data_IF_289835057741
#
_entry.id   IF_289835057741
#
_cell.length_a   1.000
_cell.length_b   1.000
_cell.length_c   1.000
_cell.angle_alpha   90.00
_cell.angle_beta   90.00
_cell.angle_gamma   90.00
#
_symmetry.space_group_name_H-M   'P 1'
#
loop_
_entity.id
_entity.type
_entity.pdbx_description
1 polymer ?
#
# COMPACT_ATOMS: atom_id res chain seq x y z
N UNK A 1 -5.92 -8.67 -25.25
CA UNK A 1 -5.31 -8.77 -24.67
C UNK A 1 -4.21 -8.18 -23.55
N UNK A 2 -4.04 -8.82 -22.12
CA UNK A 2 -3.85 -8.45 -21.12
C UNK A 2 -2.54 -7.83 -21.16
N UNK A 3 -2.09 -6.52 -20.15
CA UNK A 3 -0.76 -6.13 -21.11
C UNK A 3 -0.28 -6.06 -19.10
N UNK A 4 0.97 -6.65 -19.56
CA UNK A 4 1.50 -6.11 -17.66
C UNK A 4 2.79 -5.60 -18.32
N UNK A 5 3.17 -4.54 -17.32
CA UNK A 5 4.09 -3.61 -17.32
C UNK A 5 4.99 -3.96 -16.06
N UNK A 6 6.32 -4.05 -16.16
CA UNK A 6 7.27 -3.75 -14.99
C UNK A 6 8.10 -2.32 -14.49
N UNK A 7 7.86 -1.59 -14.43
CA UNK A 7 8.66 -0.34 -14.25
C UNK A 7 9.06 0.34 -12.80
N UNK A 8 9.86 1.01 -12.53
CA UNK A 8 10.21 1.56 -11.71
C UNK A 8 9.17 2.84 -11.49
N UNK A 9 8.70 2.96 -10.02
CA UNK A 9 7.54 3.70 -9.90
C UNK A 9 7.67 5.62 -10.31
N UNK A 10 8.59 5.64 -10.50
CA UNK A 10 9.28 7.16 -10.54
C UNK A 10 8.95 7.52 -12.18
N UNK A 11 9.09 6.50 -12.71
CA UNK A 11 8.70 6.47 -14.50
C UNK A 11 7.67 5.60 -14.61
N UNK A 12 6.84 5.36 -14.00
CA UNK A 12 5.68 4.66 -14.60
C UNK A 12 4.41 5.84 -13.63
N UNK A 13 4.68 6.42 -12.86
CA UNK A 13 3.76 6.77 -12.10
C UNK A 13 4.17 8.72 -12.14
N UNK A 14 5.32 9.07 -12.46
CA UNK A 14 5.80 10.65 -12.70
C UNK A 14 5.95 11.06 -14.03
N UNK A 15 7.05 10.08 -14.76
CA UNK A 15 7.19 10.30 -16.30
C UNK A 15 6.32 10.18 -17.40
N UNK A 16 5.50 8.54 -17.45
CA UNK A 16 4.54 8.24 -17.75
C UNK A 16 3.08 8.88 -17.16
N UNK A 17 2.70 9.62 -15.95
CA UNK A 17 1.49 9.68 -15.52
C UNK A 17 0.40 10.35 -16.56
N UNK A 18 0.65 11.05 -17.68
CA UNK A 18 -0.19 11.60 -18.84
C UNK A 18 -0.63 10.19 -19.72
N UNK A 19 0.02 9.39 -19.83
CA UNK A 19 0.13 8.17 -20.71
C UNK A 19 -0.85 6.78 -20.29
N UNK A 20 -0.60 7.23 -18.54
CA UNK A 20 -1.26 5.90 -17.78
C UNK A 20 -2.95 6.45 -17.67
N UNK A 21 -2.85 7.91 -17.50
CA UNK A 21 -4.21 8.59 -17.26
C UNK A 21 -4.97 8.50 -18.20
N UNK A 22 -4.75 8.27 -19.57
CA UNK A 22 -5.19 8.49 -20.64
C UNK A 22 -5.35 7.46 -22.15
N UNK A 23 -4.50 6.79 -21.48
CA UNK A 23 -4.86 5.72 -22.52
C UNK A 23 -4.77 4.31 -21.50
N UNK A 24 -5.01 4.44 -20.20
CA UNK A 24 -5.49 3.14 -19.48
C UNK A 24 -6.41 3.77 -18.63
N UNK A 25 -6.58 4.78 -17.96
CA UNK A 25 -7.29 5.12 -16.93
C UNK A 25 -8.44 5.31 -17.68
N UNK A 26 -8.32 6.47 -18.68
CA UNK A 26 -9.85 7.38 -19.32
C UNK A 26 -10.46 5.94 -20.40
N UNK A 27 -9.81 5.00 -21.52
CA UNK A 27 -10.71 4.07 -21.46
C UNK A 27 -10.90 3.26 -21.05
N UNK A 28 -10.17 3.01 -19.48
CA UNK A 28 -10.52 1.80 -17.99
C UNK A 28 -10.21 0.36 -18.71
N UNK A 29 -8.68 0.47 -19.57
CA UNK A 29 -8.31 -1.00 -19.89
C UNK A 29 -8.15 -1.74 -19.07
N UNK A 30 -7.72 -3.11 -19.31
CA UNK A 30 -7.34 -3.88 -18.03
C UNK A 30 -6.20 -3.99 -18.47
N UNK A 31 -5.18 -3.31 -17.81
CA UNK A 31 -3.96 -3.23 -17.54
C UNK A 31 -3.18 -3.07 -16.32
N UNK A 32 -2.48 -3.84 -16.06
CA UNK A 32 -1.58 -4.22 -14.77
C UNK A 32 -0.19 -3.25 -14.80
N UNK A 33 -0.31 -2.51 -13.99
CA UNK A 33 1.25 -1.84 -13.67
C UNK A 33 2.38 -2.19 -12.70
N UNK A 34 3.22 -2.63 -13.30
CA UNK A 34 4.23 -3.46 -11.45
C UNK A 34 4.65 -2.35 -11.40
N UNK A 35 5.11 -1.34 -10.56
CA UNK A 35 5.41 -0.07 -10.42
C UNK A 35 6.66 -0.85 -8.82
N UNK A 36 7.58 -0.70 -9.25
CA UNK A 36 9.01 -1.45 -8.04
C UNK A 36 9.89 0.07 -7.51
N UNK A 37 10.56 -0.20 -6.78
CA UNK A 37 11.17 1.23 -5.79
C UNK A 37 10.15 2.27 -5.86
N UNK A 38 9.45 1.81 -5.01
CA UNK A 38 8.20 3.15 -4.73
C UNK A 38 8.72 3.76 -2.98
N UNK A 39 8.43 4.63 -3.11
CA UNK A 39 8.85 5.37 -1.83
C UNK A 39 10.05 6.03 -1.07
N UNK A 40 10.47 6.14 -0.48
CA UNK A 40 11.49 6.65 0.13
C UNK A 40 12.59 6.05 0.15
N UNK A 41 12.36 4.89 0.55
CA UNK A 41 13.27 3.46 0.86
C UNK A 41 13.97 2.68 -0.29
N UNK A 42 14.48 3.73 -1.13
CA UNK A 42 15.15 3.29 -2.66
C UNK A 42 16.42 2.83 -2.52
N UNK A 43 16.84 3.83 -1.80
CA UNK A 43 18.59 3.45 -1.49
C UNK A 43 19.45 4.57 -2.16
N UNK A 44 20.29 3.50 -2.38
CA UNK A 44 21.65 4.33 -3.43
C UNK A 44 20.97 4.95 -4.87
N UNK A 45 19.98 4.65 -5.44
CA UNK A 45 19.60 5.40 -6.67
C UNK A 45 19.01 6.53 -6.45
N UNK A 46 18.71 7.15 -5.23
CA UNK A 46 18.61 8.87 -4.35
C UNK A 46 17.64 9.24 -4.89
N UNK A 47 17.58 10.38 -4.78
CA UNK A 47 16.45 11.07 -4.86
C UNK A 47 15.36 11.29 -6.14
N UNK A 48 16.50 11.09 -7.29
CA UNK A 48 16.09 11.32 -8.51
C UNK A 48 15.08 10.09 -8.90
N UNK A 49 15.33 8.42 -8.38
CA UNK A 49 14.49 7.61 -8.53
C UNK A 49 13.62 7.25 -6.99
N UNK A 50 13.56 8.25 -6.06
CA UNK A 50 12.40 8.02 -4.95
C UNK A 50 10.75 8.67 -5.27
N UNK A 51 9.97 7.91 -5.29
CA UNK A 51 8.68 7.81 -5.67
C UNK A 51 7.90 8.23 -4.71
N UNK A 52 7.29 9.34 -3.86
CA UNK A 52 7.05 9.65 -3.06
C UNK A 52 5.20 9.97 -3.30
N UNK A 53 5.04 10.23 -4.40
CA UNK A 53 3.94 11.25 -4.67
C UNK A 53 2.80 9.79 -5.77
N UNK A 54 3.58 8.58 -6.13
CA UNK A 54 2.91 7.75 -6.92
C UNK A 54 1.16 7.27 -6.54
N UNK A 55 1.08 6.81 -5.42
CA UNK A 55 0.16 7.06 -4.48
C UNK A 55 -0.88 8.04 -5.24
N UNK A 56 -0.54 9.11 -4.33
CA UNK A 56 -1.37 10.43 -5.11
C UNK A 56 -1.67 10.62 -6.49
N UNK A 57 -0.78 10.62 -7.23
CA UNK A 57 -1.02 10.60 -8.96
C UNK A 57 -1.82 9.15 -9.12
N UNK A 58 -1.50 7.76 -8.91
CA UNK A 58 -2.53 7.15 -9.74
C UNK A 58 -3.97 6.74 -8.57
N UNK A 59 -3.98 7.58 -7.51
CA UNK A 59 -5.59 7.92 -6.67
C UNK A 59 -6.16 8.81 -7.43
N UNK A 60 -5.66 9.72 -8.17
CA UNK A 60 -6.48 10.78 -8.84
C UNK A 60 -7.38 10.35 -10.40
N UNK A 61 -6.82 8.85 -10.63
CA UNK A 61 -7.11 8.32 -11.94
C UNK A 61 -8.49 7.65 -12.01
N UNK A 62 -9.69 7.83 -12.35
CA UNK A 62 -10.99 7.18 -11.86
C UNK A 62 -10.37 5.52 -12.24
N UNK A 63 -11.42 4.75 -11.67
CA UNK A 63 -11.31 3.06 -11.77
C UNK A 63 -9.97 2.71 -11.76
N UNK A 64 -9.30 3.47 -10.92
CA UNK A 64 -7.50 2.76 -10.98
C UNK A 64 -7.74 2.13 -9.48
N UNK A 65 -7.37 0.74 -9.67
CA UNK A 65 -7.48 -0.02 -8.34
C UNK A 65 -5.94 0.38 -7.62
N UNK A 66 -5.65 0.53 -6.58
CA UNK A 66 -3.89 0.56 -5.97
C UNK A 66 -3.93 -0.51 -4.74
N UNK A 67 -3.02 -1.29 -5.23
CA UNK A 67 -2.48 -2.02 -4.02
C UNK A 67 -1.36 -2.10 -3.90
N UNK A 68 -0.64 -2.02 -2.24
CA UNK A 68 0.54 -2.39 -1.82
C UNK A 68 0.89 -3.28 -1.07
N UNK A 69 0.92 -4.25 -1.19
CA UNK A 69 1.50 -5.61 -0.33
C UNK A 69 2.66 -5.41 0.45
N UNK A 70 2.44 -6.26 1.96
CA UNK A 70 3.42 -5.97 2.85
C UNK A 70 4.18 -6.84 2.79
N UNK A 71 4.16 -7.89 2.19
CA UNK A 71 5.37 -9.39 1.88
C UNK A 71 4.97 -9.53 0.76
N UNK A 72 5.66 -11.33 0.62
CA UNK A 72 5.92 -11.75 -0.75
C UNK A 72 4.40 -12.46 -1.46
N UNK A 73 4.11 -13.28 0.13
CA UNK A 73 2.95 -13.90 0.22
C UNK A 73 2.07 -13.60 -0.32
N UNK A 74 1.91 -11.80 0.68
CA UNK A 74 0.77 -11.08 -0.21
C UNK A 74 0.95 -10.38 -1.72
N UNK A 75 1.90 -10.30 -1.75
CA UNK A 75 2.54 -9.53 -3.46
C UNK A 75 2.30 -10.65 -4.26
N UNK A 76 2.17 -11.98 -4.17
CA UNK A 76 2.15 -13.38 -4.71
C UNK A 76 0.36 -13.08 -4.89
N UNK A 77 -0.34 -12.98 -3.81
CA UNK A 77 -1.92 -13.35 -3.88
C UNK A 77 -2.37 -11.99 -4.84
N UNK A 78 -1.87 -10.83 -4.35
CA UNK A 78 -1.82 -9.21 -5.22
C UNK A 78 -2.10 -9.33 -6.82
N UNK A 79 -1.00 -10.18 -6.97
CA UNK A 79 -0.77 -10.67 -8.77
C UNK A 79 -1.80 -10.77 -9.22
N UNK A 80 -1.99 -12.28 -8.42
CA UNK A 80 -3.09 -13.36 -8.72
C UNK A 80 -4.70 -12.80 -9.39
N UNK A 81 -5.32 -11.75 -7.85
CA UNK A 81 -6.14 -11.01 -7.87
C UNK A 81 -6.40 -9.78 -9.00
N UNK A 82 -5.42 -9.25 -8.67
CA UNK A 82 -4.85 -8.46 -9.76
C UNK A 82 -5.02 -9.23 -11.78
N UNK A 83 -4.59 -9.94 -11.77
CA UNK A 83 -5.05 -10.84 -12.47
C UNK A 83 -6.52 -10.75 -13.02
N UNK A 84 -6.91 -11.66 -12.37
CA UNK A 84 -8.48 -11.80 -12.26
C UNK A 84 -9.44 -10.71 -12.66
N UNK A 85 -8.91 -9.41 -11.90
CA UNK A 85 -9.74 -8.18 -12.05
C UNK A 85 -10.02 -7.79 -13.12
N UNK A 86 -10.86 -7.14 -14.13
CA UNK A 86 -10.78 -6.52 -15.19
C UNK A 86 -11.35 -4.94 -15.12
N UNK A 87 -9.87 -4.19 -15.38
CA UNK A 87 -9.40 -2.59 -15.01
C UNK A 87 -8.14 -2.84 -14.91
N UNK A 88 -8.23 -1.44 -14.73
CA UNK A 88 -6.72 -0.80 -14.48
C UNK A 88 -5.89 -0.97 -13.14
N UNK A 89 -5.15 -1.59 -12.73
CA UNK A 89 -4.91 -2.05 -11.54
C UNK A 89 -3.32 -1.13 -11.48
N UNK A 90 -2.38 -0.82 -10.37
CA UNK A 90 -1.05 -0.12 -9.98
C UNK A 90 -0.92 -0.93 -9.13
N UNK A 91 -0.25 -1.98 -8.84
CA UNK A 91 0.82 -2.65 -7.78
C UNK A 91 2.18 -1.91 -7.51
N UNK A 92 1.88 -1.99 -6.72
CA UNK A 92 3.36 -0.91 -5.48
C UNK A 92 4.00 -1.78 -5.15
N UNK A 93 5.28 -1.59 -5.35
CA UNK A 93 6.15 -2.83 -5.08
C UNK A 93 7.38 -1.42 -4.25
N UNK A 94 7.72 -1.98 -3.20
CA UNK A 94 8.97 -1.46 -2.63
C UNK A 94 10.55 -2.07 -3.04
N UNK A 95 11.94 -1.75 -2.83
CA UNK A 95 12.96 -2.05 -3.06
C UNK A 95 13.40 -3.26 -1.84
N UNK A 96 13.13 -2.78 -0.55
CA UNK A 96 13.64 -3.50 0.54
C UNK A 96 13.36 -4.77 0.71
N UNK A 97 13.70 -5.81 0.58
CA UNK A 97 13.61 -6.91 1.62
C UNK A 97 12.79 -7.08 2.61
N UNK A 98 11.35 -7.97 3.11
CA UNK A 98 10.84 -7.27 3.84
C UNK A 98 10.55 -9.14 4.51
N UNK A 99 10.22 -8.88 5.74
CA UNK A 99 10.08 -10.39 6.39
C UNK A 99 8.58 -10.88 5.99
N UNK A 100 8.86 -12.12 5.86
CA UNK A 100 7.53 -12.46 5.90
C UNK A 100 6.28 -12.63 7.36
N UNK A 101 5.35 -11.88 6.51
CA UNK A 101 4.15 -11.91 7.90
C UNK A 101 3.03 -12.71 7.81
N UNK A 102 2.62 -12.59 6.47
CA UNK A 102 1.29 -13.88 6.15
C UNK A 102 1.54 -14.98 5.64
N UNK A 103 2.77 -15.75 6.47
CA UNK A 103 2.83 -17.04 6.28
C UNK A 103 1.88 -18.16 7.41
N UNK A 104 0.55 -17.47 6.71
CA UNK A 104 -0.73 -18.48 7.21
C UNK A 104 -1.50 -19.15 6.03
N UNK A 105 -1.33 -20.97 6.37
CA UNK A 105 -2.29 -21.01 5.18
C UNK A 105 -3.65 -21.17 4.81
N UNK A 106 -4.56 -20.17 5.78
CA UNK A 106 -5.86 -19.95 5.58
C UNK A 106 -5.92 -18.11 5.08
N UNK A 107 -4.66 -17.44 4.80
CA UNK A 107 -4.33 -15.98 4.14
C UNK A 107 -5.17 -16.13 2.78
N UNK A 108 -6.15 -15.20 3.40
CA UNK A 108 -6.87 -14.88 1.45
C UNK A 108 -6.99 -13.35 1.59
N UNK A 109 -6.37 -13.20 0.19
CA UNK A 109 -6.43 -11.61 -0.34
C UNK A 109 -7.55 -11.47 -1.42
N UNK A 110 -7.87 -10.44 -0.78
CA UNK A 110 -9.68 -9.57 -1.22
C UNK A 110 -9.31 -8.21 -1.51
N UNK A 111 -9.49 -7.66 -3.12
CA UNK A 111 -9.43 -6.49 -3.45
C UNK A 111 -10.45 -5.36 -2.39
N UNK A 112 -9.63 -4.46 -2.07
CA UNK A 112 -10.68 -3.33 -1.00
C UNK A 112 -10.57 -4.13 0.61
N UNK A 113 -10.27 -5.13 0.97
CA UNK A 113 -10.54 -5.71 2.01
C UNK A 113 -8.78 -5.55 2.83
N UNK A 114 -8.93 -4.71 4.29
CA UNK A 114 -7.98 -4.78 5.03
C UNK A 114 -7.85 -6.11 6.13
N UNK A 115 -6.45 -6.08 6.56
CA UNK A 115 -6.41 -7.08 7.20
C UNK A 115 -6.00 -6.84 8.74
N UNK A 116 -7.02 -7.15 9.90
CA UNK A 116 -6.41 -7.06 11.13
C UNK A 116 -5.41 -8.02 11.78
N UNK A 117 -4.10 -7.68 12.05
CA UNK A 117 -2.83 -8.82 12.07
C UNK A 117 -2.50 -8.70 13.73
N UNK A 118 -2.99 -7.48 14.36
CA UNK A 118 -2.79 -7.68 16.02
C UNK A 118 -4.18 -7.19 15.99
N UNK A 119 -4.76 -7.72 17.59
CA UNK A 119 -5.58 -6.59 18.13
C UNK A 119 -5.18 -5.95 19.25
N UNK A 120 -5.69 -4.97 19.53
CA UNK A 120 -5.72 -3.96 20.86
C UNK A 120 -6.70 -3.02 21.15
N UNK A 121 -6.30 -2.21 22.04
CA UNK A 121 -7.73 -1.14 22.81
C UNK A 121 -7.54 -0.30 22.69
N UNK A 122 -6.23 0.32 22.59
CA UNK A 122 -5.60 1.63 23.13
C UNK A 122 -5.57 2.59 21.78
N UNK A 123 -4.73 2.30 20.52
CA UNK A 123 -5.07 2.93 19.90
C UNK A 123 -4.88 1.77 18.32
N UNK A 124 -5.40 2.34 17.25
CA UNK A 124 -5.12 1.29 15.83
C UNK A 124 -4.00 2.55 15.10
N UNK A 125 -3.09 1.33 14.42
CA UNK A 125 -2.19 1.65 13.82
C UNK A 125 -2.65 1.10 12.20
N UNK A 126 -2.70 2.14 11.03
CA UNK A 126 -3.04 1.68 9.94
C UNK A 126 -1.18 1.48 9.02
N UNK A 127 -1.24 0.38 8.78
CA UNK A 127 0.19 0.16 8.06
C UNK A 127 -0.24 0.28 6.26
N UNK A 128 0.88 0.01 5.82
CA UNK A 128 1.01 -0.60 4.04
C UNK A 128 2.15 -0.62 3.97
N UNK A 129 2.34 -1.71 2.91
CA UNK A 129 3.00 -2.08 2.50
C UNK A 129 4.70 -2.78 3.43
N UNK A 130 6.00 -2.11 3.28
CA UNK A 130 7.16 -2.53 4.19
C UNK A 130 6.62 -2.02 5.24
N UNK A 131 6.13 -1.06 5.33
CA UNK A 131 5.54 -0.17 6.64
C UNK A 131 5.06 -0.94 7.54
N UNK A 132 4.26 -2.04 7.43
CA UNK A 132 3.17 -2.90 8.22
C UNK A 132 4.40 -3.85 9.01
N UNK A 133 5.44 -4.23 8.70
CA UNK A 133 6.28 -5.27 9.43
C UNK A 133 6.89 -4.24 10.63
N UNK A 134 7.35 -2.42 9.91
CA UNK A 134 7.76 -2.18 11.69
C UNK A 134 6.93 -1.70 12.34
N UNK A 135 5.75 -1.96 12.21
CA UNK A 135 4.60 -0.96 12.62
C UNK A 135 4.23 -2.44 13.46
N UNK A 136 4.33 -2.89 13.24
CA UNK A 136 4.39 -4.74 14.20
C UNK A 136 5.71 -5.13 15.14
N UNK A 137 6.92 -4.54 14.60
CA UNK A 137 7.43 -4.60 15.74
C UNK A 137 7.30 -3.13 16.77
N UNK A 138 6.63 -2.05 16.35
CA UNK A 138 6.28 -0.60 17.27
C UNK A 138 5.33 -1.22 18.10
N UNK A 139 4.21 -2.13 17.36
CA UNK A 139 3.28 -2.43 18.38
C UNK A 139 3.40 -3.32 19.69
N UNK A 140 4.93 -4.19 19.55
CA UNK A 140 5.79 -4.95 20.42
C UNK A 140 6.20 -3.96 21.25
N UNK A 141 7.25 -3.06 20.88
CA UNK A 141 7.40 -2.10 22.10
C UNK A 141 6.16 -1.29 22.50
N UNK A 142 5.20 -0.96 22.09
CA UNK A 142 4.37 -0.07 22.88
C UNK A 142 3.48 -0.89 23.84
N UNK A 143 3.77 -2.44 23.57
CA UNK A 143 3.31 -3.39 24.31
C UNK A 143 3.79 -3.69 25.29
N UNK A 144 4.98 -3.57 25.53
CA UNK A 144 6.20 -3.32 27.09
C UNK A 144 6.64 -2.33 27.67
N UNK A 145 5.70 -0.73 26.96
CA UNK A 145 5.33 0.05 27.77
C UNK A 145 3.97 0.42 28.32
N UNK A 146 3.41 -0.88 28.21
CA UNK A 146 1.68 -0.89 28.82
C UNK A 146 0.42 -0.58 27.61
N UNK A 147 1.03 0.02 26.16
CA UNK A 147 -0.03 0.54 25.36
C UNK A 147 -0.18 -0.81 24.50
N UNK A 148 -1.82 -1.09 24.43
CA UNK A 148 -2.08 -2.03 23.52
C UNK A 148 -2.87 -1.81 21.95
N UNK A 149 -1.57 -1.70 21.12
CA UNK A 149 -1.75 -1.39 19.99
C UNK A 149 -2.63 -2.19 18.84
N UNK A 150 -3.51 -2.13 18.14
CA UNK A 150 -4.05 -2.65 17.08
C UNK A 150 -3.35 -2.19 16.06
N UNK A 151 -3.38 -3.27 14.81
CA UNK A 151 -2.18 -2.96 13.90
C UNK A 151 -2.95 -3.72 12.71
N UNK A 152 -3.27 -2.98 11.59
CA UNK A 152 -4.42 -3.31 10.59
C UNK A 152 -3.56 -2.89 9.18
N UNK A 153 -3.50 -3.89 8.35
CA UNK A 153 -2.45 -4.09 7.08
C UNK A 153 -3.65 -3.70 6.12
N UNK A 154 -3.39 -2.70 5.33
CA UNK A 154 -4.28 -1.69 4.65
C UNK A 154 -3.60 -2.35 3.33
N UNK A 155 -2.94 -3.11 2.52
CA UNK A 155 -3.06 -3.68 1.22
C UNK A 155 -3.17 -3.08 0.06
N UNK A 156 -4.84 -2.82 0.26
CA UNK A 156 -5.46 -2.33 -1.58
C UNK A 156 -6.04 -1.06 -0.23
N UNK A 157 -5.03 -0.14 -0.81
CA UNK A 157 -5.32 1.84 -1.22
C UNK A 157 -6.44 2.45 -1.91
N UNK A 158 -7.10 1.44 -2.67
CA UNK A 158 -8.37 2.15 -3.54
C UNK A 158 -9.00 0.75 -4.45
N UNK A 159 -9.72 0.55 -4.00
CA UNK A 159 -11.13 0.84 -3.26
C UNK A 159 -10.43 0.53 -1.92
N UNK A 160 -10.68 1.48 -0.51
CA UNK A 160 -10.14 1.45 0.73
C UNK A 160 -11.51 0.70 1.35
N UNK A 161 -11.17 -0.31 2.16
CA UNK A 161 -12.16 -0.97 3.87
C UNK A 161 -12.58 0.12 4.24
N UNK A 162 -13.67 0.94 3.92
CA UNK A 162 -14.58 2.02 4.96
C UNK A 162 -14.58 1.43 6.03
N UNK A 163 -15.33 0.36 6.02
CA UNK A 163 -16.12 -0.56 7.20
C UNK A 163 -15.20 -0.57 7.80
N UNK A 164 -14.09 -1.42 7.74
CA UNK A 164 -12.96 -2.12 8.65
C UNK A 164 -12.05 -0.73 9.22
N UNK A 165 -12.17 0.64 8.65
CA UNK A 165 -11.36 1.75 9.28
C UNK A 165 -11.91 2.70 10.37
N UNK A 166 -13.55 2.81 9.84
CA UNK A 166 -14.42 3.09 10.60
C UNK A 166 -14.90 2.26 11.75
N UNK A 167 -14.69 1.02 11.63
CA UNK A 167 -14.82 0.19 12.84
C UNK A 167 -13.72 0.27 13.94
N UNK A 168 -12.48 -0.08 13.41
CA UNK A 168 -11.46 -0.11 13.96
C UNK A 168 -11.03 1.60 14.71
N UNK A 169 -11.35 2.53 13.72
CA UNK A 169 -11.05 4.12 14.91
C UNK A 169 -11.99 4.24 15.43
N UNK A 170 -13.14 3.79 15.59
CA UNK A 170 -13.96 3.57 17.01
C UNK A 170 -13.78 3.10 18.45
N UNK A 171 -13.20 1.79 17.84
CA UNK A 171 -12.92 1.16 19.07
C UNK A 171 -11.73 1.29 19.88
N UNK A 172 -10.37 1.95 19.30
CA UNK A 172 -9.62 3.03 20.02
C UNK A 172 -9.72 3.87 20.41
N UNK A 173 -10.60 4.97 19.65
CA UNK A 173 -10.77 6.19 19.51
C UNK A 173 -9.60 7.40 19.35
N UNK A 174 -8.47 6.64 18.96
CA UNK A 174 -7.11 7.21 18.60
C UNK A 174 -6.59 6.36 17.32
N UNK A 175 -5.96 6.94 16.24
CA UNK A 175 -5.43 6.24 14.76
C UNK A 175 -3.96 6.90 14.80
N UNK A 176 -3.30 6.25 13.95
CA UNK A 176 -1.96 6.38 13.90
C UNK A 176 -1.65 5.67 12.19
N UNK A 177 -1.40 6.59 10.87
CA UNK A 177 -0.97 5.87 9.63
C UNK A 177 0.45 5.52 9.41
N UNK A 178 1.10 4.85 9.38
CA UNK A 178 2.20 4.31 8.51
C UNK A 178 2.67 4.19 7.11
N UNK A 179 3.50 4.90 6.29
CA UNK A 179 3.05 4.69 4.85
C UNK A 179 4.83 5.57 4.76
N UNK A 180 5.16 4.90 3.19
CA UNK A 180 6.67 5.22 2.84
C UNK A 180 6.13 6.51 1.66
N UNK A 181 5.10 6.77 1.10
CA UNK A 181 4.92 7.66 0.59
C UNK A 181 4.33 9.30 0.97
N UNK A 182 4.10 10.35 1.00
CA UNK A 182 3.61 11.81 0.83
C UNK A 182 2.28 11.33 0.88
N UNK A 183 1.90 12.40 1.48
CA UNK A 183 0.07 12.82 1.72
C UNK A 183 0.45 14.18 1.30
N UNK A 184 -0.97 15.08 0.90
CA UNK A 184 -1.21 16.43 0.35
C UNK A 184 -1.24 16.87 1.83
N UNK A 185 -0.57 17.92 1.68
CA UNK A 185 -0.36 18.66 2.69
C UNK A 185 1.10 18.61 3.92
N UNK A 186 1.87 17.33 3.62
CA UNK A 186 2.59 17.02 4.31
C UNK A 186 3.91 18.05 4.44
N UNK A 187 4.45 19.05 5.16
CA UNK A 187 5.83 19.71 4.97
C UNK A 187 6.69 18.72 5.96
N UNK A 188 8.12 19.80 5.71
CA UNK A 188 9.41 19.05 6.75
C UNK A 188 8.59 19.05 8.35
N UNK A 189 8.34 20.33 8.43
CA UNK A 189 7.84 20.27 10.04
C UNK A 189 6.85 19.54 10.69
N UNK A 190 6.22 18.57 9.76
CA UNK A 190 5.33 17.72 10.11
C UNK A 190 6.30 16.08 10.05
N UNK A 191 7.32 15.81 9.62
CA UNK A 191 8.48 15.08 9.25
C UNK A 191 9.11 14.89 10.52
#
# INVERSE_FOLDING_TARGET
SDVYKRQFAMFAAGRAYEQVRNSIGYPHLNVKIGATHAGISVGEDGATHQCNEDIGLMREIPGMVIINPSDDVEAKAAVRAAYEYVGPVYLRFGRLAVPVINDNPEYKFEIGKGVELRKGKDITIFATGLCVSETLKAAETLAANGIDAQVINIHTIKPLDEELVLKAAKQTGRVSVSYTHLRAHETPEHL
#
